data_IF_045206844798
#
_entry.id   IF_045206844798
#
_cell.length_a   1.000
_cell.length_b   1.000
_cell.length_c   1.000
_cell.angle_alpha   90.00
_cell.angle_beta   90.00
_cell.angle_gamma   90.00
#
_symmetry.space_group_name_H-M   'P 1'
#
loop_
_entity.id
_entity.type
_entity.pdbx_description
1 polymer ?
#
# COMPACT_ATOMS: atom_id res chain seq x y z
N UNK A 1 1.78 18.75 -20.52
CA UNK A 1 0.83 19.06 -19.69
C UNK A 1 0.59 19.62 -18.33
N UNK A 2 0.20 21.29 -18.23
CA UNK A 2 0.39 21.65 -16.83
C UNK A 2 -0.40 21.20 -16.14
N UNK A 3 -0.56 20.55 -15.56
CA UNK A 3 -1.56 20.38 -14.16
C UNK A 3 -2.00 21.56 -13.53
N UNK A 4 -3.21 21.42 -13.83
CA UNK A 4 -4.05 22.76 -13.13
C UNK A 4 -4.55 22.89 -11.63
N UNK A 5 -4.56 23.56 -10.76
CA UNK A 5 -4.93 23.62 -9.76
C UNK A 5 -5.96 22.81 -9.14
N UNK A 6 -6.76 22.43 -8.52
CA UNK A 6 -7.73 21.48 -7.50
C UNK A 6 -8.39 22.39 -6.88
N UNK A 7 -9.62 22.82 -6.47
CA UNK A 7 -9.77 23.41 -5.63
C UNK A 7 -10.57 22.58 -4.74
N UNK A 8 -10.33 22.02 -3.27
CA UNK A 8 -10.77 21.35 -2.01
C UNK A 8 -10.90 22.48 -1.49
N UNK A 9 -12.02 22.45 -0.20
CA UNK A 9 -12.23 23.22 0.83
C UNK A 9 -12.05 24.56 0.77
N UNK A 10 -12.16 25.55 0.03
CA UNK A 10 -11.69 26.70 -0.46
C UNK A 10 -10.45 26.95 -0.60
N UNK A 11 -9.42 26.36 -0.89
CA UNK A 11 -8.12 25.99 -1.34
C UNK A 11 -7.44 25.52 -2.56
N UNK A 12 -6.47 26.18 -2.65
CA UNK A 12 -6.45 25.71 -4.49
C UNK A 12 -4.87 24.62 -3.98
N UNK A 13 -4.95 23.33 -4.47
CA UNK A 13 -4.05 22.60 -4.42
C UNK A 13 -3.37 21.93 -6.06
N UNK A 14 -1.95 22.18 -6.17
CA UNK A 14 -1.84 21.70 -7.28
C UNK A 14 -0.50 20.27 -6.83
N UNK A 15 -0.71 19.60 -7.54
CA UNK A 15 0.09 18.22 -7.07
C UNK A 15 1.11 18.16 -7.90
N UNK A 16 2.28 17.44 -7.37
CA UNK A 16 3.25 16.76 -8.05
C UNK A 16 3.89 15.24 -8.44
N UNK A 17 4.19 14.70 -9.34
CA UNK A 17 5.06 13.46 -8.68
C UNK A 17 4.29 11.92 -8.19
N UNK A 18 3.21 12.44 -8.93
CA UNK A 18 2.01 11.39 -8.73
C UNK A 18 1.88 10.19 -9.23
N UNK A 19 2.75 9.93 -9.65
CA UNK A 19 2.84 8.56 -10.70
C UNK A 19 3.06 7.32 -9.66
N UNK A 20 3.58 7.28 -8.89
CA UNK A 20 3.42 5.78 -7.55
C UNK A 20 1.53 5.94 -7.25
N UNK A 21 1.05 6.98 -7.40
CA UNK A 21 -0.73 6.45 -7.21
C UNK A 21 -1.12 6.12 -8.08
N UNK A 22 -0.78 6.93 -9.10
CA UNK A 22 -1.51 6.27 -10.53
C UNK A 22 -1.56 4.74 -10.89
N UNK A 23 0.09 4.26 -10.65
CA UNK A 23 0.51 3.09 -10.76
C UNK A 23 -0.52 1.93 -9.98
N UNK A 24 -0.56 2.40 -8.58
CA UNK A 24 -1.50 1.63 -7.77
C UNK A 24 -2.75 1.32 -8.14
N UNK A 25 -3.57 2.65 -8.24
CA UNK A 25 -4.63 2.73 -8.76
C UNK A 25 -5.19 1.86 -9.78
N UNK A 26 -3.99 2.10 -10.89
CA UNK A 26 -3.82 0.92 -12.27
C UNK A 26 -4.15 -0.30 -11.82
N UNK A 27 -3.31 -0.84 -10.95
CA UNK A 27 -3.31 -2.37 -10.23
C UNK A 27 -5.02 -2.58 -9.62
N UNK A 28 -5.14 -1.37 -8.98
CA UNK A 28 -6.40 -1.67 -8.29
C UNK A 28 -7.58 -1.81 -9.54
N UNK A 29 -7.85 -1.17 -10.05
CA UNK A 29 -8.47 -1.31 -11.16
C UNK A 29 -8.83 -1.94 -11.87
N UNK A 30 -7.34 -2.95 -12.60
CA UNK A 30 -7.53 -4.05 -13.27
C UNK A 30 -8.45 -5.52 -12.19
N UNK A 31 -7.74 -5.33 -11.04
CA UNK A 31 -8.04 -6.44 -10.12
C UNK A 31 -9.22 -6.04 -9.93
N UNK A 32 -10.54 -5.17 -9.61
CA UNK A 32 -11.57 -4.74 -9.77
C UNK A 32 -12.39 -5.12 -10.77
N UNK A 33 -11.75 -4.85 -11.93
CA UNK A 33 -12.47 -4.84 -13.29
C UNK A 33 -12.56 -6.96 -13.08
N UNK A 34 -11.70 -8.05 -12.91
CA UNK A 34 -11.09 -9.23 -12.74
C UNK A 34 -12.29 -9.74 -11.80
N UNK A 35 -12.01 -9.42 -10.80
CA UNK A 35 -12.78 -9.50 -9.53
C UNK A 35 -14.04 -8.78 -9.28
N UNK A 36 -15.27 -9.13 -9.25
CA UNK A 36 -16.36 -8.44 -9.40
C UNK A 36 -16.46 -8.20 -7.62
N UNK A 37 -16.48 -7.01 -7.46
CA UNK A 37 -16.78 -5.95 -5.92
C UNK A 37 -16.12 -6.39 -5.00
N UNK A 38 -14.79 -6.50 -4.82
CA UNK A 38 -14.38 -6.85 -2.92
C UNK A 38 -13.48 -5.81 -2.84
N UNK A 39 -13.07 -4.05 -3.22
CA UNK A 39 -12.54 -3.47 -2.71
C UNK A 39 -13.69 -2.41 -2.72
N UNK A 40 -13.57 -1.95 -1.48
CA UNK A 40 -13.81 -0.52 -1.06
C UNK A 40 -12.68 1.06 -1.13
N UNK A 41 -12.43 0.83 -2.43
CA UNK A 41 -11.60 1.95 -3.10
C UNK A 41 -12.71 2.60 -4.19
N UNK A 42 -13.55 3.56 -3.22
CA UNK A 42 -14.75 4.70 -4.30
C UNK A 42 -14.24 5.04 -4.89
N UNK A 43 -13.07 5.81 -5.18
CA UNK A 43 -12.40 6.32 -6.34
C UNK A 43 -12.20 5.16 -7.68
N UNK A 44 -11.97 4.15 -7.41
CA UNK A 44 -11.64 2.77 -8.58
C UNK A 44 -13.29 2.51 -8.95
N UNK A 45 -13.97 2.50 -7.79
CA UNK A 45 -15.23 1.67 -8.58
C UNK A 45 -15.80 3.35 -9.97
N UNK A 46 -16.13 4.38 -8.71
CA UNK A 46 -16.55 5.68 -9.29
C UNK A 46 -15.93 5.42 -10.86
N UNK A 47 -14.44 5.34 -10.78
CA UNK A 47 -13.85 4.95 -12.54
C UNK A 47 -14.53 3.84 -13.03
N UNK A 48 -14.11 3.15 -12.83
CA UNK A 48 -15.36 1.98 -13.17
C UNK A 48 -16.30 2.45 -14.26
N UNK A 49 -17.26 2.74 -13.16
CA UNK A 49 -18.86 3.08 -13.68
C UNK A 49 -18.97 3.86 -14.37
N UNK A 50 -18.11 5.19 -14.23
CA UNK A 50 -18.40 6.03 -15.20
C UNK A 50 -17.23 7.24 -15.83
N UNK A 51 -16.04 6.71 -15.64
CA UNK A 51 -14.68 6.84 -16.55
C UNK A 51 -14.22 7.92 -15.71
N UNK A 52 -12.79 8.38 -16.27
CA UNK A 52 -11.99 9.51 -15.24
C UNK A 52 -12.72 10.87 -15.60
N UNK A 53 -13.05 11.67 -14.39
CA UNK A 53 -13.80 12.48 -14.19
C UNK A 53 -13.23 13.59 -13.60
N UNK A 54 -13.46 15.11 -13.26
CA UNK A 54 -13.51 16.38 -12.42
C UNK A 54 -13.63 15.16 -11.21
N UNK A 55 -14.42 14.48 -10.77
CA UNK A 55 -14.60 14.02 -9.66
C UNK A 55 -13.63 13.26 -9.01
N UNK A 56 -13.18 12.54 -9.80
CA UNK A 56 -11.89 11.26 -9.40
C UNK A 56 -10.85 11.86 -9.62
N UNK A 57 -10.05 13.49 -10.26
CA UNK A 57 -9.20 14.14 -9.76
C UNK A 57 -9.50 14.80 -8.48
N UNK A 58 -10.66 15.25 -8.03
CA UNK A 58 -10.52 15.31 -6.73
C UNK A 58 -10.82 14.60 -5.54
N UNK A 59 -10.85 13.13 -5.51
CA UNK A 59 -10.47 12.15 -5.02
C UNK A 59 -9.08 11.78 -4.87
N UNK A 60 -8.97 11.58 -6.24
CA UNK A 60 -7.14 11.60 -5.72
C UNK A 60 -6.22 12.26 -4.97
N UNK A 61 -6.64 13.89 -5.25
CA UNK A 61 -6.19 15.07 -4.46
C UNK A 61 -6.65 15.02 -2.96
N UNK A 62 -7.97 14.87 -2.51
CA UNK A 62 -8.08 14.69 -1.11
C UNK A 62 -7.28 13.45 -0.43
N UNK A 63 -7.05 12.04 -1.13
CA UNK A 63 -6.53 11.29 -0.90
C UNK A 63 -4.65 11.20 -0.16
N UNK A 64 -4.03 12.41 -1.78
CA UNK A 64 -2.55 12.36 -1.63
C UNK A 64 -2.36 13.67 -0.63
N UNK A 65 -3.24 14.57 -0.56
CA UNK A 65 -2.72 15.97 0.59
C UNK A 65 -2.97 14.78 2.05
N UNK A 66 -3.97 13.93 1.90
CA UNK A 66 -4.31 13.24 3.09
C UNK A 66 -2.78 12.75 3.68
N UNK A 67 -1.92 12.28 3.08
CA UNK A 67 -0.88 11.40 2.76
C UNK A 67 0.39 12.55 2.99
N UNK A 68 0.36 13.17 2.36
CA UNK A 68 1.74 14.38 2.11
C UNK A 68 1.19 15.51 2.57
N UNK A 69 0.55 16.02 3.25
CA UNK A 69 0.16 17.32 3.90
C UNK A 69 1.42 18.17 4.77
N UNK A 70 2.26 17.46 4.85
CA UNK A 70 3.89 17.67 5.75
C UNK A 70 4.46 17.96 4.78
N UNK A 71 4.41 17.47 3.79
CA UNK A 71 5.41 18.04 2.23
C UNK A 71 4.84 19.14 1.96
N UNK A 72 3.29 19.91 1.61
CA UNK A 72 2.84 21.05 1.67
C UNK A 72 4.10 22.26 1.46
N UNK A 73 3.79 23.15 0.23
CA UNK A 73 4.58 24.63 -0.06
C UNK A 73 3.65 25.56 -0.31
N UNK A 74 2.94 26.58 0.39
CA UNK A 74 2.49 27.45 0.47
C UNK A 74 2.99 28.49 -0.75
N UNK A 75 2.13 28.98 -2.16
CA UNK A 75 2.43 29.80 -2.88
C UNK A 75 1.33 30.40 -3.43
N UNK A 76 1.42 32.42 -3.13
CA UNK A 76 0.07 32.52 -2.71
C UNK A 76 -0.97 32.14 -2.35
N UNK A 77 -1.76 32.07 -3.74
CA UNK A 77 -3.09 31.54 -3.36
C UNK A 77 -3.19 30.21 -3.78
N UNK A 78 -2.13 29.27 -3.64
CA UNK A 78 -1.75 27.76 -4.19
C UNK A 78 -1.12 26.64 -3.20
N UNK A 79 -1.45 25.53 -2.69
CA UNK A 79 -0.84 24.88 -2.09
C UNK A 79 -0.04 23.71 -2.78
N UNK A 80 1.08 23.63 -3.38
CA UNK A 80 1.94 22.70 -3.76
C UNK A 80 2.57 21.39 -3.11
N UNK A 81 2.12 20.22 -3.37
CA UNK A 81 2.21 19.38 -2.67
C UNK A 81 2.91 18.14 -3.62
N UNK A 82 4.63 17.99 -3.38
CA UNK A 82 5.37 17.05 -3.94
C UNK A 82 5.16 15.31 -3.34
N UNK A 83 4.37 14.72 -3.80
CA UNK A 83 3.38 13.25 -3.61
C UNK A 83 4.57 11.81 -4.18
N UNK A 84 6.40 12.52 -4.37
CA UNK A 84 7.34 11.68 -4.48
C UNK A 84 7.21 10.92 -3.64
N UNK A 85 7.05 9.55 -3.92
CA UNK A 85 7.67 8.03 -3.09
C UNK A 85 7.80 6.97 -4.09
N UNK A 86 8.05 5.59 -3.73
CA UNK A 86 7.54 4.54 -4.68
C UNK A 86 6.68 4.16 -4.18
N UNK A 87 6.21 3.43 -5.13
CA UNK A 87 4.98 2.18 -4.88
C UNK A 87 4.64 1.54 -4.11
N UNK A 88 5.78 0.77 -3.31
CA UNK A 88 5.43 -0.32 -2.33
C UNK A 88 5.38 1.17 -0.91
N UNK A 89 6.03 1.82 -1.02
CA UNK A 89 5.55 2.81 -0.05
C UNK A 89 4.30 3.61 0.52
N UNK A 90 4.08 3.81 -0.68
CA UNK A 90 2.54 4.05 -0.83
C UNK A 90 1.69 3.22 -0.72
N UNK A 91 1.55 1.88 -0.98
CA UNK A 91 0.66 1.00 -0.97
C UNK A 91 0.97 0.59 0.29
N UNK A 92 1.67 0.75 1.55
CA UNK A 92 1.75 0.52 3.10
C UNK A 92 1.33 1.27 3.28
N UNK A 93 0.89 2.59 2.85
CA UNK A 93 0.05 3.59 3.93
C UNK A 93 -1.39 3.30 3.10
N UNK A 94 -1.74 3.25 1.99
CA UNK A 94 -3.34 3.56 1.70
C UNK A 94 -4.09 2.12 2.14
N UNK A 95 -3.07 0.87 1.81
CA UNK A 95 -3.83 -0.55 2.63
C UNK A 95 -3.43 -0.87 4.25
N UNK A 96 -2.89 -0.19 4.78
CA UNK A 96 -2.52 0.14 6.24
C UNK A 96 -3.43 -0.89 7.06
N UNK A 97 -4.79 -0.66 6.69
CA UNK A 97 -6.13 -0.96 7.55
C UNK A 97 -6.51 -2.07 6.79
N UNK A 98 -6.13 -2.78 5.42
CA UNK A 98 -6.76 -3.76 4.93
C UNK A 98 -5.00 -5.04 4.38
N UNK A 99 -4.61 -5.21 5.46
CA UNK A 99 -3.06 -5.99 5.16
C UNK A 99 -3.78 -6.98 4.33
N UNK A 100 -2.24 -7.19 3.26
CA UNK A 100 -2.35 -8.73 2.37
C UNK A 100 -2.16 -9.64 3.52
N UNK A 101 -1.00 -9.46 4.34
CA UNK A 101 -0.58 -10.34 5.77
C UNK A 101 -0.66 -9.95 7.01
N UNK A 102 -0.42 -10.66 8.03
CA UNK A 102 -0.11 -10.72 9.13
C UNK A 102 0.91 -11.61 9.44
N UNK A 103 2.17 -11.34 10.02
CA UNK A 103 3.18 -12.36 10.69
C UNK A 103 3.61 -11.96 11.67
N UNK A 104 3.63 -13.09 12.81
CA UNK A 104 3.86 -13.10 13.92
C UNK A 104 5.47 -13.57 14.47
N UNK A 105 6.12 -12.65 15.30
CA UNK A 105 7.38 -13.25 15.59
C UNK A 105 7.48 -13.40 16.84
N UNK A 106 8.06 -14.83 17.44
CA UNK A 106 8.06 -15.43 19.01
C UNK A 106 9.64 -15.65 19.29
N UNK A 107 9.80 -15.36 20.31
CA UNK A 107 11.00 -15.60 20.96
C UNK A 107 11.29 -16.85 22.03
N UNK A 108 12.46 -17.30 21.55
CA UNK A 108 12.34 -18.65 21.90
C UNK A 108 12.97 -18.70 23.80
N UNK A 109 13.21 -17.46 24.33
CA UNK A 109 13.07 -16.44 25.53
C UNK A 109 12.09 -16.63 26.69
N UNK A 110 11.07 -16.56 25.77
CA UNK A 110 9.68 -15.99 26.28
C UNK A 110 9.22 -14.59 26.39
N UNK A 111 10.04 -13.70 25.42
CA UNK A 111 9.52 -12.61 25.14
C UNK A 111 8.14 -12.60 24.38
N UNK A 112 7.52 -11.07 24.34
CA UNK A 112 6.38 -11.04 23.76
C UNK A 112 6.63 -10.81 22.90
N UNK A 113 5.40 -11.54 22.33
CA UNK A 113 5.15 -12.32 20.67
C UNK A 113 5.18 -10.70 19.80
N UNK A 114 5.35 -10.34 18.81
CA UNK A 114 5.30 -9.37 18.03
C UNK A 114 4.59 -9.57 16.80
N UNK A 115 3.61 -8.81 16.23
CA UNK A 115 2.48 -8.94 15.03
C UNK A 115 3.14 -7.65 14.43
N UNK A 116 2.87 -8.26 12.88
CA UNK A 116 3.85 -6.76 12.17
C UNK A 116 2.19 -7.59 10.90
N UNK A 117 2.03 -5.99 10.25
CA UNK A 117 1.25 -5.96 9.28
C UNK A 117 1.85 -5.78 7.71
N UNK A 118 1.51 -6.59 7.14
CA UNK A 118 2.10 -6.27 5.99
C UNK A 118 0.76 -6.12 4.38
N UNK A 119 0.74 -4.60 4.37
CA UNK A 119 0.03 -4.27 3.53
C UNK A 119 -0.15 -4.72 1.89
N UNK A 120 1.55 -4.95 1.62
CA UNK A 120 1.98 -5.65 0.61
C UNK A 120 2.93 -6.25 -0.01
N UNK A 121 3.14 -7.28 -0.15
CA UNK A 121 4.53 -8.39 -0.13
C UNK A 121 5.02 -8.51 -1.70
N UNK A 122 6.21 -8.26 -1.76
CA UNK A 122 7.22 -8.51 -3.15
C UNK A 122 7.08 -10.02 -3.37
N UNK A 123 6.62 -10.40 -4.56
CA UNK A 123 7.61 -11.75 -4.97
C UNK A 123 7.40 -11.68 -6.32
N UNK A 124 8.37 -12.53 -6.44
CA UNK A 124 8.99 -12.78 -8.47
C UNK A 124 8.06 -13.28 -9.20
N UNK A 125 7.92 -12.65 -10.43
CA UNK A 125 6.59 -12.67 -11.19
C UNK A 125 6.66 -14.49 -11.63
N UNK A 126 7.88 -14.59 -12.07
CA UNK A 126 8.07 -16.03 -12.34
C UNK A 126 7.02 -17.16 -11.20
N UNK A 127 7.31 -16.41 -10.16
CA UNK A 127 6.81 -17.45 -8.70
C UNK A 127 5.39 -17.33 -9.41
N UNK A 128 4.85 -16.47 -9.30
CA UNK A 128 3.02 -15.84 -9.67
C UNK A 128 2.89 -17.07 -10.82
N UNK A 129 3.26 -17.47 -11.39
CA UNK A 129 2.91 -18.16 -12.76
C UNK A 129 2.92 -19.77 -12.64
N UNK A 130 3.19 -19.91 -11.29
CA UNK A 130 3.36 -21.64 -10.77
C UNK A 130 1.98 -22.17 -10.35
N UNK A 131 1.19 -23.15 -10.26
CA UNK A 131 0.15 -23.45 -10.36
C UNK A 131 -0.16 -23.24 -8.44
N UNK A 132 0.86 -23.55 -8.00
CA UNK A 132 1.08 -23.40 -5.90
C UNK A 132 1.12 -22.46 -5.54
N UNK A 133 0.02 -21.49 -5.93
CA UNK A 133 -0.28 -20.08 -5.47
C UNK A 133 0.01 -20.03 -3.32
N UNK A 134 -0.76 -20.73 -3.18
CA UNK A 134 -0.80 -20.73 -1.39
C UNK A 134 0.86 -21.40 -0.96
N UNK A 135 1.39 -22.47 -1.42
CA UNK A 135 2.80 -22.58 -0.97
C UNK A 135 4.00 -21.60 -1.45
N UNK A 136 3.61 -20.65 -2.59
CA UNK A 136 4.34 -19.73 -2.95
C UNK A 136 4.25 -18.86 -1.78
N UNK A 137 3.31 -18.17 -1.84
CA UNK A 137 2.76 -16.89 -0.65
C UNK A 137 3.53 -17.44 0.52
N UNK A 138 3.47 -18.69 1.15
CA UNK A 138 3.68 -19.02 2.53
C UNK A 138 5.38 -19.24 2.13
N UNK A 139 6.21 -20.08 1.25
CA UNK A 139 7.26 -19.77 0.75
C UNK A 139 8.02 -18.43 0.87
N UNK A 140 7.76 -17.62 0.52
CA UNK A 140 8.15 -16.42 -0.08
C UNK A 140 7.89 -15.08 0.55
N UNK A 141 7.17 -15.02 1.30
CA UNK A 141 6.57 -13.74 2.44
C UNK A 141 6.81 -13.76 3.18
N UNK A 142 7.26 -14.85 3.62
CA UNK A 142 7.57 -15.07 5.04
C UNK A 142 9.15 -14.83 5.03
N UNK A 143 9.62 -13.51 6.12
CA UNK A 143 10.79 -14.02 6.46
C UNK A 143 11.45 -15.28 7.00
N UNK A 144 11.77 -15.76 6.22
CA UNK A 144 12.75 -17.05 6.89
C UNK A 144 13.86 -16.49 7.66
N UNK A 145 13.57 -17.31 8.65
CA UNK A 145 15.13 -17.25 9.44
C UNK A 145 15.23 -17.15 10.88
N UNK A 146 15.88 -16.92 11.68
CA UNK A 146 16.36 -17.02 13.17
C UNK A 146 16.91 -15.62 13.26
N UNK A 147 16.04 -14.77 13.84
CA UNK A 147 17.29 -13.37 13.56
C UNK A 147 17.02 -13.31 15.39
N UNK A 148 18.38 -12.54 15.91
CA UNK A 148 18.15 -11.77 17.16
C UNK A 148 17.27 -11.46 17.31
N UNK A 149 16.79 -11.65 19.03
CA UNK A 149 15.39 -10.91 19.14
C UNK A 149 15.51 -9.20 19.65
N UNK A 150 14.73 -8.72 19.36
CA UNK A 150 14.89 -7.11 19.27
C UNK A 150 14.51 -6.09 20.46
N UNK A 151 14.52 -7.28 21.64
CA UNK A 151 14.29 -6.93 23.06
C UNK A 151 15.76 -6.68 23.49
N UNK A 152 15.69 -5.66 24.36
CA UNK A 152 17.06 -5.07 25.21
C UNK A 152 17.08 -5.95 25.72
N UNK A 153 18.66 -6.92 26.43
CA UNK A 153 18.89 -7.56 27.60
C UNK A 153 18.53 -8.94 26.78
N UNK A 154 17.26 -9.20 26.00
CA UNK A 154 17.47 -10.72 25.54
C UNK A 154 18.80 -11.02 24.95
N UNK A 155 18.99 -12.28 24.90
CA UNK A 155 19.88 -13.24 24.30
C UNK A 155 19.72 -13.91 23.26
N UNK A 156 18.38 -14.33 23.25
CA UNK A 156 17.07 -15.11 22.04
C UNK A 156 17.32 -15.44 20.75
N UNK A 157 17.01 -15.78 20.18
CA UNK A 157 16.45 -15.17 18.60
C UNK A 157 14.93 -15.41 18.37
N UNK A 158 14.19 -14.74 17.75
CA UNK A 158 12.64 -14.57 17.40
C UNK A 158 13.22 -15.74 15.84
N UNK A 159 11.85 -16.12 15.88
CA UNK A 159 11.19 -16.72 14.44
C UNK A 159 10.29 -16.56 13.83
N UNK A 160 9.68 -15.83 12.73
CA UNK A 160 8.92 -15.09 12.72
C UNK A 160 7.92 -16.25 11.25
N UNK A 161 6.69 -16.37 11.39
CA UNK A 161 5.95 -17.42 10.82
C UNK A 161 4.77 -16.36 9.99
N UNK A 162 3.97 -16.75 9.30
CA UNK A 162 2.96 -16.32 8.80
C UNK A 162 1.97 -16.81 9.79
N UNK A 163 1.37 -15.53 10.27
CA UNK A 163 -0.14 -15.65 11.18
C UNK A 163 -1.59 -16.01 10.21
N UNK A 164 -1.55 -14.88 9.12
CA UNK A 164 -2.87 -14.89 8.47
C UNK A 164 -2.55 -14.30 7.31
N UNK A 165 -3.59 -14.67 6.34
CA UNK A 165 -3.63 -14.19 4.63
C UNK A 165 -4.72 -13.12 4.74
N UNK A 166 -4.77 -12.46 4.66
CA UNK A 166 -5.97 -11.19 4.62
C UNK A 166 -6.54 -12.01 2.96
N UNK A 167 -7.58 -10.95 2.90
CA UNK A 167 -9.13 -11.27 2.11
C UNK A 167 -8.41 -10.90 1.11
N UNK A 168 -7.25 -9.51 0.70
CA UNK A 168 -6.91 -9.05 -0.43
C UNK A 168 -5.77 -9.30 -0.34
N UNK A 169 -5.15 -9.91 -1.64
CA UNK A 169 -3.75 -9.84 -1.25
C UNK A 169 -2.99 -8.62 -2.54
N UNK A 170 -2.22 -8.26 -2.23
CA UNK A 170 -1.37 -7.61 -3.36
C UNK A 170 -0.37 -7.48 -2.92
N UNK A 171 0.27 -8.37 -4.13
CA UNK A 171 1.41 -8.34 -4.66
C UNK A 171 2.29 -7.24 -5.93
N UNK A 172 3.43 -7.11 -5.61
CA UNK A 172 3.89 -6.06 -6.30
C UNK A 172 5.39 -6.73 -6.96
N UNK A 173 5.46 -6.79 -8.14
CA UNK A 173 6.80 -6.67 -9.25
C UNK A 173 7.83 -6.28 -9.37
N UNK A 174 8.75 -6.56 -9.62
CA UNK A 174 10.01 -5.20 -10.05
C UNK A 174 10.83 -6.44 -10.95
#
# INVERSE_FOLDING_TARGET
>A
MELRAISIDNENYSLSNTCAFDSLLQIVLVALYVKNKIITYKMAIDILDKGITACSYKQRAQILISIFADKSLRFEDCIQINCETNVGSLANIIFKNNPSFEEISVCNMGCPSQTQKLPAAQIDFNLLLQDDFYNIIENNIVLKGKKKCCQIGCSGFEMTTLSKIGKQIYVMYF
#
